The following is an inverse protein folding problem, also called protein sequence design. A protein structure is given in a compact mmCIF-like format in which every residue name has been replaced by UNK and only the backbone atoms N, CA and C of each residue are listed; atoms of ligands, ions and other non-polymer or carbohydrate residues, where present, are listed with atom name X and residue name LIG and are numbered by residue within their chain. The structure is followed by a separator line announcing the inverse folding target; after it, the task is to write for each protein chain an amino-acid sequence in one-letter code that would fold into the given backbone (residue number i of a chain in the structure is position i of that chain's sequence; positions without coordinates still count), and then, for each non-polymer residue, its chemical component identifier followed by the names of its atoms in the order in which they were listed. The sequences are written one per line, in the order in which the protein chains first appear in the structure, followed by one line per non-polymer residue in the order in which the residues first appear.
data_IF_906412806468
#
_entry.id   IF_906412806468
#
_cell.length_a   1.000
_cell.length_b   1.000
_cell.length_c   1.000
_cell.angle_alpha   90.00
_cell.angle_beta   90.00
_cell.angle_gamma   90.00
#
_symmetry.space_group_name_H-M   'P 1'
#
loop_
_entity.id
_entity.type
_entity.pdbx_description
1 polymer ?
#
# COMPACT_ATOMS: atom_id res chain seq x y z
N UNK A 1 -14.44 -13.97 5.30
CA UNK A 1 -15.43 -14.47 6.25
C UNK A 1 -15.98 -16.05 6.22
N UNK A 2 -15.93 -16.81 6.92
CA UNK A 2 -16.71 -18.44 6.74
C UNK A 2 -18.32 -18.19 7.05
N UNK A 3 -18.78 -18.45 6.29
CA UNK A 3 -20.31 -18.55 6.06
C UNK A 3 -20.63 -20.03 7.08
N UNK A 4 -19.49 -21.00 7.52
CA UNK A 4 -20.54 -22.26 7.21
C UNK A 4 -21.33 -22.39 8.51
N UNK A 5 -20.69 -21.52 9.71
CA UNK A 5 -21.66 -21.71 11.36
C UNK A 5 -22.84 -21.24 11.11
N UNK A 6 -22.67 -20.14 10.25
CA UNK A 6 -24.77 -19.18 10.07
C UNK A 6 -25.53 -20.41 9.08
N UNK A 7 -25.24 -20.97 8.30
CA UNK A 7 -25.54 -22.19 7.74
C UNK A 7 -25.85 -23.62 8.28
N UNK A 8 -24.79 -23.74 9.35
CA UNK A 8 -25.02 -24.60 10.36
C UNK A 8 -25.94 -24.54 11.28
N UNK A 9 -25.75 -22.91 11.32
CA UNK A 9 -26.73 -22.67 12.98
C UNK A 9 -28.86 -22.68 12.35
N UNK A 10 -28.82 -22.49 10.92
CA UNK A 10 -29.91 -22.48 10.01
C UNK A 10 -30.89 -23.76 9.65
N UNK A 11 -29.73 -24.57 9.93
CA UNK A 11 -29.97 -26.55 9.38
C UNK A 11 -30.11 -26.60 11.04
N UNK A 12 -29.52 -26.71 11.95
CA UNK A 12 -30.28 -27.01 13.28
C UNK A 12 -31.67 -26.18 13.48
N UNK A 13 -31.77 -24.96 13.60
CA UNK A 13 -33.30 -24.24 13.29
C UNK A 13 -34.29 -24.91 12.76
N UNK A 14 -33.70 -25.71 11.40
CA UNK A 14 -34.52 -26.28 10.59
C UNK A 14 -35.04 -27.77 11.00
N UNK A 15 -34.23 -28.29 11.44
CA UNK A 15 -34.27 -29.37 11.95
C UNK A 15 -35.31 -29.38 13.70
N UNK A 16 -35.03 -28.69 14.52
CA UNK A 16 -35.56 -27.92 15.79
C UNK A 16 -37.26 -27.91 15.39
N UNK A 17 -37.74 -27.11 13.93
CA UNK A 17 -38.91 -26.86 13.28
C UNK A 17 -39.28 -28.06 13.39
N UNK A 18 -38.49 -28.68 12.66
CA UNK A 18 -39.07 -30.14 11.86
C UNK A 18 -39.77 -31.12 12.96
N UNK A 19 -38.82 -31.01 13.99
CA UNK A 19 -39.45 -32.02 15.32
C UNK A 19 -40.78 -31.63 15.68
N UNK A 20 -41.51 -30.46 15.51
CA UNK A 20 -42.80 -30.34 16.26
C UNK A 20 -43.87 -30.59 14.84
N UNK A 21 -43.56 -31.00 14.11
CA UNK A 21 -44.41 -31.29 12.85
C UNK A 21 -44.15 -32.70 12.53
N UNK A 22 -43.79 -33.51 13.68
CA UNK A 22 -44.28 -34.84 13.12
C UNK A 22 -42.81 -35.36 11.97
N UNK A 23 -42.96 -36.60 12.01
CA UNK A 23 -42.40 -37.64 11.29
C UNK A 23 -42.42 -37.33 9.35
N UNK A 24 -43.00 -36.79 8.92
CA UNK A 24 -43.26 -36.11 7.79
C UNK A 24 -42.71 -34.80 7.49
N UNK A 25 -42.55 -34.26 8.39
CA UNK A 25 -41.89 -33.12 8.54
C UNK A 25 -40.81 -33.39 8.74
N UNK A 26 -39.82 -34.22 9.55
CA UNK A 26 -38.73 -34.20 9.50
C UNK A 26 -38.09 -34.68 8.41
N UNK A 27 -38.76 -35.75 7.98
CA UNK A 27 -38.61 -36.26 6.48
C UNK A 27 -38.24 -35.71 5.38
N UNK A 28 -39.34 -34.85 5.06
CA UNK A 28 -38.90 -33.49 4.00
C UNK A 28 -37.75 -32.39 4.56
N UNK A 29 -37.78 -32.22 6.24
CA UNK A 29 -36.45 -31.18 6.49
C UNK A 29 -35.30 -32.06 6.15
N UNK A 30 -34.94 -33.29 6.10
CA UNK A 30 -33.92 -33.92 5.47
C UNK A 30 -33.62 -34.07 4.62
N UNK A 31 -34.54 -33.82 3.47
CA UNK A 31 -34.37 -34.09 1.94
C UNK A 31 -34.24 -32.73 1.58
N UNK A 32 -34.66 -31.50 2.30
CA UNK A 32 -34.52 -30.01 1.74
C UNK A 32 -32.99 -29.66 2.81
N UNK A 33 -32.27 -29.79 3.24
CA UNK A 33 -31.05 -29.83 3.92
C UNK A 33 -30.17 -29.34 2.97
N UNK A 34 -29.87 -30.30 2.11
CA UNK A 34 -28.47 -30.19 1.10
C UNK A 34 -28.69 -29.40 0.05
N UNK A 35 -30.42 -28.98 -0.15
CA UNK A 35 -30.68 -28.09 -1.33
C UNK A 35 -30.55 -26.53 -1.13
N UNK A 36 -31.10 -26.37 0.05
CA UNK A 36 -30.92 -25.69 0.80
C UNK A 36 -29.52 -24.48 1.47
N UNK A 37 -28.59 -25.62 1.63
CA UNK A 37 -26.86 -25.11 2.39
C UNK A 37 -26.69 -23.92 0.65
N UNK A 38 -26.85 -24.62 -0.16
CA UNK A 38 -25.95 -23.98 -1.30
C UNK A 38 -26.86 -22.39 -1.52
N UNK A 39 -28.29 -22.76 -1.89
CA UNK A 39 -29.50 -21.73 -1.68
C UNK A 39 -29.15 -20.29 -0.92
N UNK A 40 -29.34 -20.36 0.87
CA UNK A 40 -28.69 -20.29 1.82
C UNK A 40 -27.30 -19.12 1.51
N UNK A 41 -26.67 -20.09 1.03
CA UNK A 41 -25.28 -19.39 0.59
C UNK A 41 -24.79 -18.07 0.15
N UNK A 42 -25.58 -18.60 -1.66
CA UNK A 42 -25.99 -17.36 -2.31
C UNK A 42 -26.83 -16.31 -2.37
N UNK A 43 -27.99 -16.63 -0.97
CA UNK A 43 -28.88 -15.43 -1.00
C UNK A 43 -27.90 -14.69 0.43
N UNK A 44 -26.97 -15.24 1.11
CA UNK A 44 -26.30 -14.63 2.25
C UNK A 44 -25.34 -13.99 0.85
N UNK A 45 -24.79 -14.21 0.09
CA UNK A 45 -23.48 -13.17 -0.60
C UNK A 45 -24.60 -12.24 -1.45
N UNK A 46 -25.53 -12.84 -2.27
CA UNK A 46 -26.09 -11.47 -2.58
C UNK A 46 -26.49 -10.18 -1.53
N UNK A 47 -26.96 -10.53 -0.10
CA UNK A 47 -27.35 -9.37 0.59
C UNK A 47 -26.75 -8.70 0.84
N UNK A 48 -24.95 -8.94 1.12
CA UNK A 48 -23.82 -8.54 1.82
C UNK A 48 -24.02 -7.84 0.00
N UNK A 49 -23.17 -8.47 -0.77
CA UNK A 49 -22.70 -7.50 -1.45
C UNK A 49 -23.81 -6.07 -2.29
N UNK A 50 -25.10 -6.19 -1.42
CA UNK A 50 -26.38 -5.11 -1.71
C UNK A 50 -26.13 -4.38 -0.87
N UNK A 51 -25.69 -4.38 0.46
CA UNK A 51 -25.37 -3.99 1.31
C UNK A 51 -23.81 -3.33 1.02
N UNK A 52 -23.21 -3.74 0.67
CA UNK A 52 -21.56 -3.01 0.69
C UNK A 52 -21.52 -1.73 -0.33
N UNK A 53 -22.67 -2.13 -1.46
CA UNK A 53 -22.88 -0.79 -2.73
C UNK A 53 -23.27 -0.12 -1.67
N UNK A 54 -24.49 -0.27 -0.91
CA UNK A 54 -25.10 0.65 -0.13
C UNK A 54 -24.28 1.52 1.02
N UNK A 55 -23.07 1.35 1.66
CA UNK A 55 -22.15 1.48 2.44
C UNK A 55 -21.38 2.54 1.86
N UNK A 56 -21.34 1.49 0.38
CA UNK A 56 -19.90 2.12 -0.65
C UNK A 56 -20.56 3.86 -0.66
N UNK A 57 -21.87 3.88 -1.19
CA UNK A 57 -22.38 5.30 -1.47
C UNK A 57 -22.24 6.25 -0.25
N UNK A 58 -22.20 5.66 0.86
CA UNK A 58 -22.57 6.50 1.85
C UNK A 58 -21.07 7.01 2.10
N UNK A 59 -19.95 6.43 2.01
CA UNK A 59 -18.72 5.87 2.42
C UNK A 59 -17.60 6.88 1.68
N UNK A 60 -18.29 7.80 0.49
CA UNK A 60 -17.15 8.23 -0.29
C UNK A 60 -16.74 9.29 0.61
N UNK A 61 -15.28 9.81 0.24
CA UNK A 61 -14.22 8.97 -0.90
C UNK A 61 -14.03 7.32 -0.50
N UNK A 62 -14.38 7.08 0.16
CA UNK A 62 -13.90 5.35 0.82
C UNK A 62 -14.87 4.45 0.34
N UNK A 63 -14.31 3.13 0.31
CA UNK A 63 -15.50 2.19 -0.95
C UNK A 63 -15.09 1.08 0.28
N UNK A 64 -16.13 0.13 0.57
CA UNK A 64 -16.19 -1.45 0.90
C UNK A 64 -16.69 -2.10 -0.26
N UNK A 65 -16.00 -3.19 -0.86
CA UNK A 65 -15.64 -4.11 -1.59
C UNK A 65 -16.23 -5.83 -1.00
N UNK A 66 -16.91 -6.20 -1.34
CA UNK A 66 -16.72 -7.99 -1.92
C UNK A 66 -16.16 -8.61 -2.19
N UNK A 67 -15.09 -9.36 -1.75
CA UNK A 67 -14.05 -10.07 -2.39
C UNK A 67 -14.26 -11.55 -1.96
N UNK A 68 -14.38 -12.65 -3.14
CA UNK A 68 -14.79 -14.02 -3.34
C UNK A 68 -13.19 -14.38 -2.84
N UNK A 69 -12.97 -15.58 -1.72
CA UNK A 69 -12.15 -16.76 -1.19
C UNK A 69 -11.98 -17.51 -1.84
N UNK A 70 -12.64 -18.57 -2.77
CA UNK A 70 -13.12 -19.67 -2.58
C UNK A 70 -14.63 -19.35 -2.72
N UNK A 71 -15.18 -19.88 -1.46
CA UNK A 71 -16.91 -19.51 -1.27
C UNK A 71 -16.61 -18.51 -0.02
N UNK A 72 -15.74 -18.32 0.28
CA UNK A 72 -15.72 -17.29 1.64
C UNK A 72 -15.29 -15.92 1.12
N UNK A 73 -16.67 -15.19 1.92
CA UNK A 73 -16.44 -13.64 1.20
C UNK A 73 -15.10 -12.86 2.46
N UNK A 74 -14.73 -11.83 1.80
CA UNK A 74 -13.83 -11.13 2.42
C UNK A 74 -14.01 -9.67 2.14
N UNK A 75 -13.69 -8.56 3.12
CA UNK A 75 -14.03 -7.40 3.13
C UNK A 75 -12.85 -6.41 2.79
N UNK A 76 -12.95 -5.62 1.89
CA UNK A 76 -11.76 -5.10 1.15
C UNK A 76 -12.27 -3.52 1.43
N UNK A 77 -11.87 -2.83 2.57
CA UNK A 77 -12.10 -1.41 2.78
C UNK A 77 -10.93 -0.40 2.39
N UNK A 78 -11.40 0.70 1.71
CA UNK A 78 -10.14 1.53 1.19
C UNK A 78 -11.07 2.92 1.71
N UNK A 79 -9.88 3.28 2.10
CA UNK A 79 -10.37 4.40 3.69
C UNK A 79 -9.75 5.85 2.37
N UNK A 80 -10.79 6.70 2.52
CA UNK A 80 -10.33 8.33 2.24
C UNK A 80 -8.87 8.70 2.51
N UNK A 81 -7.64 8.94 1.69
CA UNK A 81 -6.69 9.44 1.33
C UNK A 81 -6.06 10.17 3.04
N UNK A 82 -7.18 11.19 3.63
CA UNK A 82 -6.87 11.79 4.89
C UNK A 82 -7.16 11.05 6.17
N UNK A 83 -7.74 9.73 6.30
CA UNK A 83 -7.54 9.09 7.33
C UNK A 83 -6.68 7.98 8.22
N UNK A 84 -5.91 7.78 7.50
CA UNK A 84 -4.71 7.22 7.27
C UNK A 84 -3.58 8.05 8.25
N UNK A 85 -3.72 9.19 8.91
CA UNK A 85 -3.04 9.93 9.75
C UNK A 85 -3.48 9.80 11.52
N UNK A 86 -4.10 9.54 11.87
CA UNK A 86 -5.19 9.34 12.71
C UNK A 86 -5.34 7.70 13.97
N UNK A 87 -5.49 6.69 12.48
CA UNK A 87 -5.29 5.33 13.34
C UNK A 87 -4.27 4.85 13.73
N UNK A 88 -2.93 5.23 13.07
CA UNK A 88 -1.90 4.25 13.52
C UNK A 88 -1.18 4.74 14.84
N UNK A 89 -1.75 5.51 15.87
CA UNK A 89 -1.10 6.53 16.90
C UNK A 89 -1.43 5.99 18.11
N UNK A 90 -2.42 5.38 18.12
CA UNK A 90 -3.26 5.31 19.83
C UNK A 90 -3.02 4.08 20.26
N UNK A 91 -1.67 3.37 20.14
CA UNK A 91 -1.23 2.37 21.22
C UNK A 91 0.48 3.00 21.78
N UNK A 92 1.00 2.42 22.70
CA UNK A 92 2.14 2.61 23.51
C UNK A 92 3.05 2.02 22.40
N UNK A 93 3.91 3.20 21.89
CA UNK A 93 4.65 2.25 20.79
C UNK A 93 5.87 1.31 20.81
N UNK A 94 5.55 0.13 20.74
CA UNK A 94 6.15 -0.99 20.76
C UNK A 94 6.80 -1.30 19.35
N UNK A 95 8.36 -1.48 19.03
CA UNK A 95 8.24 -1.75 17.66
C UNK A 95 8.05 -3.57 17.28
N UNK A 96 7.64 -3.72 16.12
CA UNK A 96 7.59 -4.83 16.11
C UNK A 96 7.43 -5.56 14.67
N UNK A 97 8.55 -5.48 14.03
CA UNK A 97 9.15 -6.53 13.00
C UNK A 97 8.68 -6.92 11.90
N UNK A 98 8.84 -6.30 10.66
CA UNK A 98 8.64 -7.21 9.54
C UNK A 98 8.08 -8.41 9.04
N UNK A 99 8.18 -8.89 7.97
CA UNK A 99 8.05 -10.35 8.07
C UNK A 99 9.55 -10.50 6.89
N UNK A 100 10.42 -11.32 7.06
CA UNK A 100 11.65 -11.50 6.33
C UNK A 100 11.32 -11.64 4.99
N UNK A 101 12.34 -11.20 3.82
CA UNK A 101 12.64 -11.40 2.75
C UNK A 101 14.16 -12.12 3.25
N UNK A 102 14.48 -13.41 2.45
CA UNK A 102 15.31 -14.07 2.42
C UNK A 102 16.70 -13.95 2.39
N UNK A 103 18.43 -14.05 2.37
CA UNK A 103 19.09 -13.14 2.38
C UNK A 103 19.53 -13.22 0.84
N UNK A 104 20.32 -11.96 0.98
CA UNK A 104 21.13 -11.74 -0.40
C UNK A 104 22.57 -11.19 0.61
N UNK A 105 23.80 -11.61 0.27
CA UNK A 105 24.86 -10.90 0.98
C UNK A 105 25.32 -9.91 0.58
N UNK A 106 26.09 -8.94 0.92
CA UNK A 106 26.78 -8.10 0.05
C UNK A 106 26.77 -6.58 0.56
N UNK A 107 28.15 -5.89 1.77
CA UNK A 107 28.21 -5.16 1.94
C UNK A 107 28.41 -3.89 1.05
N UNK A 108 27.20 -2.78 1.98
CA UNK A 108 27.64 -1.12 2.16
C UNK A 108 26.52 -0.24 1.98
N UNK A 109 26.68 0.61 3.44
CA UNK A 109 25.47 1.13 3.47
C UNK A 109 23.74 1.18 3.42
N UNK A 110 23.54 0.67 4.38
CA UNK A 110 22.43 -0.41 4.45
C UNK A 110 20.85 1.18 3.76
N UNK A 111 20.52 0.68 2.71
CA UNK A 111 19.15 1.91 1.85
C UNK A 111 18.13 1.94 2.92
N UNK A 112 17.59 3.03 3.45
CA UNK A 112 16.34 3.39 4.27
C UNK A 112 15.77 3.20 2.70
N UNK A 113 14.20 2.86 3.44
CA UNK A 113 12.94 2.49 2.33
C UNK A 113 12.36 3.91 2.57
N UNK A 114 12.15 4.62 1.69
CA UNK A 114 11.20 5.99 1.31
C UNK A 114 10.60 5.91 0.60
N UNK A 115 9.15 6.27 0.73
CA UNK A 115 7.81 6.48 -0.19
C UNK A 115 7.69 7.71 -0.75
N UNK A 116 8.19 8.10 -1.52
CA UNK A 116 8.22 9.76 -2.24
C UNK A 116 6.60 9.94 -3.32
N UNK A 117 5.93 10.83 -2.34
CA UNK A 117 4.91 11.80 -3.60
C UNK A 117 5.24 12.94 -4.41
N UNK A 118 5.55 12.86 -5.31
CA UNK A 118 5.65 13.79 -6.68
C UNK A 118 4.15 14.50 -7.24
N UNK A 119 4.02 15.78 -7.18
CA UNK A 119 3.12 16.34 -8.43
C UNK A 119 3.25 15.62 -9.77
N UNK A 120 2.64 15.53 -10.77
CA UNK A 120 2.75 14.69 -11.38
C UNK A 120 3.77 15.55 -12.63
N UNK A 121 3.93 16.74 -13.19
CA UNK A 121 5.04 17.57 -13.55
C UNK A 121 6.27 17.39 -13.25
N UNK A 122 6.45 17.18 -11.65
CA UNK A 122 7.95 17.14 -11.25
C UNK A 122 8.00 15.75 -11.52
N UNK A 123 7.46 14.74 -11.36
CA UNK A 123 7.46 12.87 -11.85
C UNK A 123 8.16 13.57 -12.99
N UNK A 124 7.79 13.95 -14.01
CA UNK A 124 7.83 13.44 -15.97
C UNK A 124 9.19 14.35 -15.68
N UNK A 125 9.43 15.18 -15.27
CA UNK A 125 10.75 16.20 -15.58
C UNK A 125 12.14 15.06 -14.87
N UNK A 126 11.69 14.52 -13.36
CA UNK A 126 12.62 13.79 -12.87
C UNK A 126 13.02 12.44 -13.67
N UNK A 127 11.81 11.98 -14.47
CA UNK A 127 12.29 11.21 -15.94
C UNK A 127 12.81 11.24 -17.10
N UNK A 128 12.35 12.66 -17.20
CA UNK A 128 13.48 13.21 -18.68
C UNK A 128 14.47 13.29 -18.38
N UNK A 129 14.80 13.53 -17.26
CA UNK A 129 16.64 14.09 -16.73
C UNK A 129 17.33 12.68 -16.09
N UNK A 130 16.84 11.77 -15.61
CA UNK A 130 17.07 10.28 -15.32
C UNK A 130 17.60 9.80 -16.53
N UNK A 131 16.62 9.80 -17.88
CA UNK A 131 16.56 9.39 -19.45
C UNK A 131 17.93 10.26 -19.77
N UNK A 132 17.97 11.03 -20.07
CA UNK A 132 19.10 12.31 -20.65
C UNK A 132 20.29 11.71 -19.92
N UNK A 133 20.32 11.11 -18.75
CA UNK A 133 21.80 10.71 -17.92
C UNK A 133 21.70 8.90 -17.98
N UNK A 134 21.25 8.94 -18.52
CA UNK A 134 21.00 6.86 -18.82
C UNK A 134 20.74 6.22 -17.61
N UNK A 135 20.50 6.89 -16.55
CA UNK A 135 19.93 5.94 -15.23
C UNK A 135 18.85 6.16 -14.96
N UNK A 136 18.35 5.08 -14.07
CA UNK A 136 17.01 4.77 -13.50
C UNK A 136 16.55 6.09 -12.63
N UNK A 137 15.36 6.32 -12.93
CA UNK A 137 14.41 7.41 -11.96
C UNK A 137 15.28 7.40 -10.21
N UNK A 138 15.12 6.21 -9.56
CA UNK A 138 15.98 5.69 -8.09
C UNK A 138 16.93 6.25 -8.01
N UNK A 139 18.20 5.96 -9.42
CA UNK A 139 19.34 6.33 -9.05
C UNK A 139 19.71 7.47 -8.76
N UNK A 140 19.10 8.79 -9.97
CA UNK A 140 19.10 9.56 -10.18
C UNK A 140 18.53 10.51 -9.37
N UNK A 141 17.77 10.24 -8.60
CA UNK A 141 16.71 10.86 -7.21
C UNK A 141 18.02 10.45 -5.91
N UNK A 142 18.76 9.36 -5.86
CA UNK A 142 19.43 9.40 -4.60
C UNK A 142 20.74 10.30 -5.03
N UNK A 143 21.11 10.32 -6.41
CA UNK A 143 22.24 11.08 -6.57
C UNK A 143 22.04 12.88 -6.40
N UNK A 144 20.49 12.87 -7.04
CA UNK A 144 20.88 14.69 -6.74
C UNK A 144 20.64 14.56 -4.85
N UNK A 145 19.71 13.88 -4.66
CA UNK A 145 19.61 14.35 -2.59
C UNK A 145 21.30 14.16 -2.14
N UNK A 146 21.77 13.28 -3.11
CA UNK A 146 22.77 13.53 -2.05
C UNK A 146 24.04 14.65 -2.50
N UNK A 147 23.90 14.96 -3.85
CA UNK A 147 24.61 16.54 -4.11
C UNK A 147 23.55 17.70 -3.49
N UNK A 148 22.45 17.59 -3.38
CA UNK A 148 21.82 18.57 -2.39
C UNK A 148 22.22 18.55 -0.68
N UNK A 149 22.55 17.53 -0.12
CA UNK A 149 22.79 17.32 0.95
C UNK A 149 24.54 17.36 1.00
N UNK A 150 25.78 16.90 0.39
CA UNK A 150 26.81 17.69 0.86
C UNK A 150 26.95 18.63 0.33
N UNK A 151 26.17 19.51 -0.56
CA UNK A 151 26.34 20.48 -1.11
C UNK A 151 25.73 21.99 -0.04
N UNK A 152 25.75 21.58 1.37
CA UNK A 152 24.82 22.11 2.14
C UNK A 152 25.66 23.08 3.30
N UNK A 153 27.20 22.51 2.88
CA UNK A 153 28.17 23.65 4.03
C UNK A 153 28.64 24.76 2.93
N UNK A 154 28.28 25.82 3.28
CA UNK A 154 29.06 26.90 3.18
C UNK A 154 30.60 26.56 3.96
N UNK A 155 31.95 26.68 3.12
CA UNK A 155 33.36 26.49 3.60
C UNK A 155 34.24 27.33 2.34
N UNK A 156 33.41 28.83 2.64
CA UNK A 156 34.69 29.50 2.02
C UNK A 156 36.41 29.03 2.75
N UNK A 157 36.80 28.31 2.21
CA UNK A 157 38.09 28.62 2.32
C UNK A 157 38.97 27.88 0.95
N UNK A 158 40.02 28.88 0.94
CA UNK A 158 40.89 29.15 -0.25
C UNK A 158 41.80 27.52 0.12
N UNK A 159 41.62 27.29 -1.62
CA UNK A 159 43.05 26.80 -1.41
C UNK A 159 43.36 26.46 -2.96
N UNK A 160 44.45 27.23 -3.15
CA UNK A 160 45.39 27.18 -4.85
C UNK A 160 46.16 25.76 -4.60
N UNK A 161 46.04 25.28 -6.11
CA UNK A 161 47.10 24.07 -6.79
C UNK A 161 48.37 25.35 -7.08
N UNK A 162 49.41 25.96 -6.52
CA UNK A 162 50.37 26.33 -7.57
C UNK A 162 50.50 25.42 -8.22
N UNK A 163 50.30 25.07 -9.34
CA UNK A 163 51.44 24.95 -10.71
C UNK A 163 51.82 25.42 -11.96
N UNK A 164 52.82 26.45 -11.85
CA UNK A 164 53.83 26.78 -12.62
C UNK A 164 53.35 26.54 -13.98
N UNK A 165 53.25 27.77 -14.74
CA UNK A 165 53.33 28.56 -16.04
C UNK A 165 53.85 29.77 -16.42
N UNK A 166 54.65 29.67 -16.49
CA UNK A 166 55.65 30.46 -17.38
C UNK A 166 55.47 31.93 -17.38
N UNK A 167 56.73 32.50 -16.90
CA UNK A 167 57.24 33.76 -16.71
C UNK A 167 57.09 34.74 -18.59
N UNK A 168 56.37 35.46 -18.75
CA UNK A 168 55.73 36.56 -19.76
C UNK A 168 55.51 37.96 -18.90
N UNK A 169 56.85 39.00 -19.44
CA UNK A 169 57.02 39.87 -18.50
C UNK A 169 56.10 41.11 -18.97
N UNK A 170 55.63 42.06 -18.03
CA UNK A 170 55.07 42.97 -18.07
C UNK A 170 55.68 44.29 -18.86
N UNK A 171 54.61 44.89 -19.21
CA UNK A 171 54.90 46.50 -19.46
C UNK A 171 53.59 47.39 -19.10
N UNK A 172 53.55 48.30 -18.23
CA UNK A 172 52.74 49.35 -18.11
C UNK A 172 52.96 50.26 -18.81
N UNK A 173 51.89 50.69 -19.35
CA UNK A 173 52.09 52.05 -19.78
C UNK A 173 50.81 53.06 -19.57
N UNK A 174 50.79 53.79 -18.63
CA UNK A 174 49.62 55.26 -18.26
C UNK A 174 50.16 56.57 -19.38
N UNK A 175 49.33 57.31 -19.39
CA UNK A 175 49.30 58.51 -19.94
C UNK A 175 48.96 58.72 -21.22
N UNK A 176 47.92 59.53 -21.77
CA UNK A 176 47.49 60.72 -20.98
C UNK A 176 45.83 61.12 -21.71
#
# INVERSE_FOLDING_TARGET
MDLTPYVDNLRRELAVAAEAGGEEARELADRLTAPLESATRLTMLNVLSAAMDEITRELAPGSVDVRLRGLDPDFVVTRPAGDEAYEGMSGPAEPLKAPAPAPADGDDGGTARVNLRLPAHLKARAEEAANREGLSVNAWLVRAVSAAVDGGAPSRTTEQPRTTRTVGQSFTGWVR
#
